data_IF_952275980856
#
_entry.id   IF_952275980856
#
_cell.length_a   1.000
_cell.length_b   1.000
_cell.length_c   1.000
_cell.angle_alpha   90.00
_cell.angle_beta   90.00
_cell.angle_gamma   90.00
#
_symmetry.space_group_name_H-M   'P 1'
#
loop_
_entity.id
_entity.type
_entity.pdbx_description
1 polymer ?
#
# COMPACT_ATOMS: atom_id res chain seq x y z
N UNK A 1 22.24 29.61 26.01
CA UNK A 1 21.79 29.48 24.37
C UNK A 1 21.54 30.32 23.97
N UNK A 2 21.10 30.84 22.58
CA UNK A 2 20.81 32.24 22.24
C UNK A 2 19.33 32.47 22.09
N UNK A 3 19.22 33.80 22.13
CA UNK A 3 18.06 34.53 22.51
C UNK A 3 16.82 33.99 21.88
N UNK A 4 16.80 33.58 20.89
CA UNK A 4 15.63 32.79 20.05
C UNK A 4 15.40 31.71 20.57
N UNK A 5 16.26 30.78 20.84
CA UNK A 5 16.12 29.30 21.45
C UNK A 5 15.65 29.39 22.67
N UNK A 6 15.70 30.50 23.87
CA UNK A 6 15.76 31.19 24.88
C UNK A 6 13.96 30.80 25.01
N UNK A 7 13.26 32.35 24.44
CA UNK A 7 12.14 32.13 24.43
C UNK A 7 11.49 31.52 23.77
N UNK A 8 11.65 30.76 22.58
CA UNK A 8 11.18 29.38 22.50
C UNK A 8 10.77 27.96 23.36
N UNK A 9 12.27 28.10 24.13
CA UNK A 9 12.10 26.85 25.30
C UNK A 9 11.25 27.39 26.23
N UNK A 10 11.19 28.83 27.22
CA UNK A 10 10.08 29.19 27.94
C UNK A 10 8.72 28.89 27.44
N UNK A 11 8.85 29.65 26.33
CA UNK A 11 7.25 29.38 25.47
C UNK A 11 6.71 27.93 25.14
N UNK A 12 7.36 26.71 24.96
CA UNK A 12 6.53 25.86 25.00
C UNK A 12 6.63 25.46 26.61
N UNK A 13 6.76 25.64 27.13
CA UNK A 13 6.59 25.18 28.50
C UNK A 13 5.40 25.89 29.81
N UNK A 14 5.02 27.03 29.32
CA UNK A 14 3.70 27.43 29.40
C UNK A 14 2.58 26.47 29.21
N UNK A 15 1.69 27.13 30.36
CA UNK A 15 0.58 25.69 30.54
C UNK A 15 -0.92 26.32 30.19
N UNK A 16 -0.67 27.68 29.97
CA UNK A 16 -1.95 28.69 29.59
C UNK A 16 -1.97 28.97 28.49
N UNK A 17 -3.29 29.18 28.05
CA UNK A 17 -3.87 29.76 26.84
C UNK A 17 -2.70 30.21 25.24
N UNK A 18 -3.55 30.17 24.37
CA UNK A 18 -2.19 30.86 23.30
C UNK A 18 -2.35 31.82 23.52
N UNK A 19 -3.33 33.23 23.56
CA UNK A 19 -3.15 34.49 23.77
C UNK A 19 -2.51 34.98 24.92
N UNK A 20 -2.69 34.12 26.08
CA UNK A 20 -1.68 34.65 27.33
C UNK A 20 -0.41 34.37 27.08
N UNK A 21 -0.08 33.46 26.14
CA UNK A 21 1.24 32.28 25.70
C UNK A 21 1.79 33.61 24.73
N UNK A 22 1.27 34.27 24.09
CA UNK A 22 1.79 35.38 23.00
C UNK A 22 2.11 36.26 24.07
N UNK A 23 1.35 36.70 25.05
CA UNK A 23 1.56 38.13 25.43
C UNK A 23 2.62 38.17 26.55
N UNK A 24 2.96 36.98 26.92
CA UNK A 24 4.34 36.67 27.68
C UNK A 24 5.38 36.63 26.79
N UNK A 25 5.25 35.73 25.79
CA UNK A 25 6.37 36.04 24.58
C UNK A 25 6.95 37.37 24.70
N UNK A 26 5.56 37.95 23.70
CA UNK A 26 6.23 39.41 23.52
C UNK A 26 6.53 40.27 24.39
N UNK A 27 6.41 40.15 25.91
CA UNK A 27 6.95 40.88 27.01
C UNK A 27 8.16 40.91 27.44
N UNK A 28 8.38 39.45 27.36
CA UNK A 28 9.62 39.00 27.70
C UNK A 28 11.01 39.18 26.00
N UNK A 29 10.59 39.01 25.13
CA UNK A 29 11.15 39.64 23.99
C UNK A 29 11.40 41.31 23.83
N UNK A 30 10.38 41.85 24.31
CA UNK A 30 10.51 43.34 24.67
C UNK A 30 11.80 43.32 25.60
N UNK A 31 11.43 42.95 26.90
CA UNK A 31 12.56 43.02 28.23
C UNK A 31 13.77 42.96 27.46
N UNK A 32 14.18 42.01 26.96
CA UNK A 32 15.20 41.30 25.96
C UNK A 32 15.49 42.40 25.05
N UNK A 33 14.85 42.95 24.32
CA UNK A 33 15.27 43.78 23.52
C UNK A 33 15.82 45.48 23.82
N UNK A 34 15.17 45.73 25.23
CA UNK A 34 15.53 46.65 25.86
C UNK A 34 16.55 46.71 26.84
N UNK A 35 16.91 45.55 27.20
CA UNK A 35 18.16 44.86 27.69
C UNK A 35 19.61 44.74 27.01
N UNK A 36 19.33 44.43 25.76
CA UNK A 36 20.28 44.81 24.89
C UNK A 36 20.31 46.08 24.37
N UNK A 37 19.39 46.84 23.98
CA UNK A 37 19.56 48.04 23.30
C UNK A 37 20.41 48.79 24.59
N UNK A 38 20.65 48.84 25.67
CA UNK A 38 21.00 49.59 26.85
C UNK A 38 21.99 49.37 27.19
N UNK A 39 22.96 48.22 26.37
CA UNK A 39 24.51 47.69 26.06
C UNK A 39 24.39 46.35 26.89
N UNK A 40 23.31 45.87 27.52
CA UNK A 40 23.72 44.65 28.51
C UNK A 40 24.28 43.47 27.13
N UNK A 41 25.31 42.44 27.32
CA UNK A 41 25.38 41.43 26.55
C UNK A 41 23.81 40.33 26.69
N UNK A 42 24.16 39.73 25.70
CA UNK A 42 23.27 38.26 25.96
C UNK A 42 23.54 37.55 27.25
N UNK A 43 24.49 37.24 27.68
CA UNK A 43 25.24 36.55 28.64
C UNK A 43 24.75 37.05 29.78
N UNK A 44 24.33 38.23 30.16
CA UNK A 44 24.40 38.86 30.77
C UNK A 44 22.83 38.82 31.58
N UNK A 45 21.91 39.31 30.04
CA UNK A 45 20.93 38.73 30.21
C UNK A 45 20.11 37.70 30.29
N UNK A 46 20.28 36.53 29.88
CA UNK A 46 20.51 34.73 30.08
C UNK A 46 20.97 34.94 31.96
N UNK A 47 22.28 35.29 31.70
CA UNK A 47 22.33 34.58 33.52
C UNK A 47 21.42 35.89 34.21
N UNK A 48 20.58 36.77 34.24
CA UNK A 48 20.02 37.17 34.90
C UNK A 48 18.19 36.85 35.20
N UNK A 49 18.16 35.71 33.62
CA UNK A 49 17.11 35.48 33.79
C UNK A 49 16.98 34.22 34.08
N UNK A 50 17.78 33.63 33.91
CA UNK A 50 17.96 31.69 34.72
C UNK A 50 17.48 31.40 34.06
N UNK A 51 17.17 29.78 34.30
CA UNK A 51 16.84 28.72 33.75
C UNK A 51 15.58 28.69 32.88
N UNK A 52 15.24 28.84 31.34
CA UNK A 52 13.93 28.49 31.01
C UNK A 52 12.76 27.98 31.62
N UNK A 53 13.34 26.78 32.01
CA UNK A 53 12.50 26.12 32.82
C UNK A 53 11.59 26.67 33.90
N UNK A 54 12.22 27.26 34.77
CA UNK A 54 12.10 27.70 35.90
C UNK A 54 10.87 29.26 35.70
N UNK A 55 12.21 29.87 34.75
CA UNK A 55 10.40 31.19 34.30
C UNK A 55 9.45 30.69 33.97
N UNK A 56 9.47 29.43 33.09
CA UNK A 56 7.72 29.11 32.92
C UNK A 56 7.09 28.86 33.92
N UNK A 57 8.11 27.79 35.08
CA UNK A 57 6.98 27.14 36.26
C UNK A 57 6.64 28.22 37.08
N UNK A 58 7.58 29.00 36.97
CA UNK A 58 6.97 30.51 37.85
C UNK A 58 5.94 31.04 37.59
N UNK A 59 5.98 31.32 36.52
CA UNK A 59 4.82 32.53 35.46
C UNK A 59 3.11 30.92 35.57
N UNK A 60 3.62 29.53 35.33
CA UNK A 60 2.43 28.47 35.64
C UNK A 60 2.16 28.27 37.02
N UNK A 61 2.70 28.88 38.12
CA UNK A 61 2.38 28.79 39.23
C UNK A 61 1.43 29.72 39.94
N UNK A 62 1.18 30.62 39.07
CA UNK A 62 0.41 32.20 39.02
C UNK A 62 -0.49 32.20 38.16
N UNK A 63 -0.45 31.14 37.36
CA UNK A 63 -1.61 31.25 36.70
C UNK A 63 -2.82 30.76 37.38
N UNK A 64 -4.21 31.29 37.03
CA UNK A 64 -5.62 30.96 37.26
C UNK A 64 -5.81 29.75 36.95
N UNK A 65 -6.88 28.63 37.48
CA UNK A 65 -7.24 27.39 36.94
C UNK A 65 -8.23 27.79 35.64
N UNK A 66 -8.78 28.72 35.42
CA UNK A 66 -9.33 28.90 33.76
C UNK A 66 -8.40 28.55 33.47
N UNK A 67 -7.19 29.34 33.40
CA UNK A 67 -5.98 29.69 32.13
C UNK A 67 -5.20 28.32 31.81
N UNK A 68 -5.32 27.69 33.20
CA UNK A 68 -4.43 26.59 32.93
C UNK A 68 -5.56 25.32 32.48
N UNK A 69 -6.84 25.52 32.77
CA UNK A 69 -8.04 25.03 31.96
C UNK A 69 -8.00 25.07 30.27
N UNK A 70 -7.58 26.61 29.69
CA UNK A 70 -7.42 27.11 28.61
C UNK A 70 -6.85 26.55 28.03
N UNK A 71 -5.38 26.32 28.30
CA UNK A 71 -4.09 25.83 28.07
C UNK A 71 -4.59 24.27 28.09
N UNK A 72 -4.77 23.41 28.96
CA UNK A 72 -5.09 21.94 28.60
C UNK A 72 -5.89 21.69 27.51
N UNK A 73 -7.01 22.31 27.57
CA UNK A 73 -7.86 22.21 26.32
C UNK A 73 -7.38 22.53 25.21
N UNK A 74 -6.54 23.66 25.06
CA UNK A 74 -5.38 23.81 23.57
C UNK A 74 -4.47 22.60 23.19
N UNK A 75 -4.29 22.56 24.10
CA UNK A 75 -2.99 20.74 24.03
C UNK A 75 -4.11 19.32 23.58
N UNK A 76 -4.61 19.13 24.25
CA UNK A 76 -5.93 18.22 24.01
C UNK A 76 -6.45 18.87 22.57
N UNK A 77 -7.25 19.41 22.27
CA UNK A 77 -7.35 19.92 20.53
C UNK A 77 -6.55 19.89 19.42
N UNK A 78 -5.20 20.20 19.63
CA UNK A 78 -3.78 20.00 19.58
C UNK A 78 -3.69 18.21 18.62
N UNK A 79 -3.61 17.47 20.16
CA UNK A 79 -3.76 15.98 20.07
C UNK A 79 -4.53 15.65 19.23
N UNK A 80 -5.67 16.19 18.97
CA UNK A 80 -6.72 15.35 18.47
C UNK A 80 -6.65 16.18 17.06
N UNK A 81 -6.87 16.61 16.77
CA UNK A 81 -6.66 17.37 14.91
C UNK A 81 -5.19 16.32 14.62
N UNK A 82 -4.13 16.13 15.24
CA UNK A 82 -3.19 15.18 15.28
C UNK A 82 -3.58 14.12 14.59
N UNK A 83 -4.14 13.26 15.86
CA UNK A 83 -4.92 12.04 15.43
C UNK A 83 -5.86 11.82 15.03
N UNK A 84 -6.20 12.44 14.30
CA UNK A 84 -7.41 12.68 13.15
C UNK A 84 -6.87 12.73 11.84
N UNK A 85 -5.52 13.72 11.74
CA UNK A 85 -5.03 13.41 10.81
C UNK A 85 -4.25 12.30 10.29
N UNK A 86 -3.35 11.81 11.38
CA UNK A 86 -2.71 10.38 11.18
C UNK A 86 -3.71 9.41 10.69
N UNK A 87 -5.41 9.53 11.51
CA UNK A 87 -6.22 8.38 10.77
C UNK A 87 -6.42 8.62 9.42
N UNK A 88 -6.50 10.05 8.85
CA UNK A 88 -6.56 10.38 7.75
C UNK A 88 -5.46 9.76 6.57
N UNK A 89 -4.64 9.94 7.28
CA UNK A 89 -3.39 9.55 6.32
C UNK A 89 -3.11 7.45 6.37
N UNK A 90 -2.92 7.14 7.61
CA UNK A 90 -3.39 5.99 7.49
C UNK A 90 -4.39 5.31 6.56
N UNK A 91 -5.67 5.85 6.55
CA UNK A 91 -6.96 5.57 5.63
C UNK A 91 -6.45 5.53 4.63
N UNK A 92 -5.91 6.59 3.36
CA UNK A 92 -5.06 6.94 2.76
C UNK A 92 -4.35 5.72 1.87
N UNK A 93 -3.25 5.61 2.95
CA UNK A 93 -2.41 4.37 2.41
C UNK A 93 -3.13 3.44 2.77
N UNK A 94 -3.96 2.71 3.03
CA UNK A 94 -4.82 1.52 3.10
C UNK A 94 -5.63 1.78 1.62
N UNK A 95 -6.15 2.61 1.71
CA UNK A 95 -7.24 2.71 0.88
C UNK A 95 -6.34 2.81 -0.96
N UNK A 96 -5.26 3.07 -0.60
CA UNK A 96 -4.36 2.96 -2.04
C UNK A 96 -3.61 1.72 -2.37
N UNK A 97 -3.26 0.77 -1.01
CA UNK A 97 -2.68 -0.58 -1.55
C UNK A 97 -3.56 -1.17 -1.61
N UNK A 98 -5.02 -1.04 -0.91
CA UNK A 98 -6.12 -1.78 -1.69
C UNK A 98 -6.78 -1.99 -3.17
N UNK A 99 -6.54 -0.48 -3.65
CA UNK A 99 -7.01 -0.11 -5.07
C UNK A 99 -5.55 -0.71 -5.78
N UNK A 100 -4.23 -0.56 -5.58
CA UNK A 100 -3.22 -0.95 -6.16
C UNK A 100 -3.40 -2.92 -6.19
N UNK A 101 -3.10 -3.48 -5.33
CA UNK A 101 -3.73 -4.97 -5.08
C UNK A 101 -5.04 -5.12 -5.90
N UNK A 102 -6.28 -4.74 -5.89
CA UNK A 102 -7.37 -5.22 -6.54
C UNK A 102 -7.05 -5.56 -8.33
N UNK A 103 -7.55 -6.62 -8.73
CA UNK A 103 -7.27 -6.69 -10.08
C UNK A 103 -7.99 -6.19 -11.00
N UNK A 104 -7.19 -5.39 -11.65
CA UNK A 104 -8.23 -4.40 -12.68
C UNK A 104 -8.01 -5.17 -14.26
N UNK A 105 -9.40 -5.32 -15.10
CA UNK A 105 -9.87 -6.04 -16.10
C UNK A 105 -9.87 -5.39 -17.30
N UNK A 106 -9.07 -6.08 -18.87
CA UNK A 106 -9.32 -5.32 -19.58
C UNK A 106 -9.54 -6.38 -20.77
N UNK A 107 -9.76 -5.86 -21.94
CA UNK A 107 -10.32 -6.74 -23.14
C UNK A 107 -9.04 -7.55 -23.77
N UNK A 108 -8.97 -8.91 -23.69
CA UNK A 108 -7.82 -10.19 -23.77
C UNK A 108 -7.25 -9.28 -24.87
N UNK A 109 -6.12 -9.62 -24.81
CA UNK A 109 -4.38 -9.53 -25.77
C UNK A 109 -4.21 -7.73 -25.89
N UNK A 110 -5.10 -7.14 -25.06
CA UNK A 110 -4.85 -5.67 -25.38
C UNK A 110 -3.05 -5.68 -25.14
N UNK A 111 -2.55 -5.93 -24.33
CA UNK A 111 -1.03 -5.83 -23.78
C UNK A 111 -0.34 -6.29 -24.91
N UNK A 112 -0.56 -7.60 -25.27
CA UNK A 112 0.20 -8.24 -26.30
C UNK A 112 0.42 -8.11 -27.61
N UNK A 113 -1.24 -7.33 -28.32
CA UNK A 113 -1.53 -6.69 -29.14
C UNK A 113 -2.06 -8.26 -30.30
N UNK A 114 -2.57 -8.64 -29.19
CA UNK A 114 -3.32 -10.15 -29.98
C UNK A 114 -5.08 -9.47 -29.88
N UNK A 115 -5.89 -10.87 -30.86
CA UNK A 115 -7.31 -10.89 -30.73
C UNK A 115 -7.94 -11.66 -29.30
N UNK A 116 -9.19 -11.31 -28.90
CA UNK A 116 -9.37 -12.60 -27.91
C UNK A 116 -9.59 -13.93 -28.39
N UNK A 117 -9.58 -13.81 -29.85
CA UNK A 117 -9.60 -14.95 -30.62
C UNK A 117 -8.39 -15.72 -30.67
N UNK A 118 -7.25 -15.40 -30.96
CA UNK A 118 -6.15 -15.40 -31.45
C UNK A 118 -5.72 -16.13 -29.62
N UNK A 119 -5.96 -15.51 -28.66
CA UNK A 119 -5.46 -15.46 -27.27
C UNK A 119 -6.46 -17.09 -27.02
N UNK A 120 -7.79 -17.22 -27.58
CA UNK A 120 -8.49 -18.63 -27.46
C UNK A 120 -8.18 -19.73 -28.01
N UNK A 121 -7.47 -19.48 -29.54
CA UNK A 121 -6.99 -20.41 -30.22
C UNK A 121 -5.87 -21.26 -29.78
N UNK A 122 -4.99 -20.48 -29.26
CA UNK A 122 -3.71 -20.55 -28.44
C UNK A 122 -3.94 -21.40 -27.31
N UNK A 123 -5.00 -21.28 -26.74
CA UNK A 123 -4.79 -21.38 -25.30
C UNK A 123 -6.02 -23.04 -25.77
N UNK A 124 -6.60 -23.01 -26.96
CA UNK A 124 -6.63 -24.47 -26.77
C UNK A 124 -6.00 -25.69 -27.61
N UNK A 125 -4.80 -25.10 -28.26
CA UNK A 125 -3.94 -25.65 -28.43
C UNK A 125 -3.04 -26.21 -27.17
N UNK A 126 -2.92 -25.58 -26.56
CA UNK A 126 -2.39 -25.45 -25.11
C UNK A 126 -2.82 -27.05 -24.48
N UNK A 127 -4.55 -27.04 -24.38
CA UNK A 127 -5.47 -27.41 -23.65
C UNK A 127 -5.26 -29.17 -24.42
N UNK A 128 -4.53 -28.95 -25.74
CA UNK A 128 -4.97 -30.18 -26.63
C UNK A 128 -3.63 -30.97 -26.04
N UNK A 129 -2.32 -30.41 -26.13
CA UNK A 129 -1.20 -30.25 -25.44
C UNK A 129 -1.49 -31.53 -23.94
N UNK A 130 -2.07 -30.79 -23.19
CA UNK A 130 -2.10 -31.14 -21.88
C UNK A 130 -2.98 -32.26 -21.86
N UNK A 131 -3.82 -32.59 -22.50
CA UNK A 131 -4.99 -33.80 -23.13
C UNK A 131 -3.93 -35.08 -23.45
N UNK A 132 -2.93 -34.29 -24.08
CA UNK A 132 -2.05 -35.71 -24.64
C UNK A 132 -1.46 -36.28 -23.20
N UNK A 133 -1.62 -35.96 -22.36
CA UNK A 133 -0.59 -36.07 -21.11
C UNK A 133 0.60 -36.11 -21.64
N UNK A 134 1.49 -35.23 -22.18
CA UNK A 134 2.41 -35.41 -22.58
C UNK A 134 3.33 -33.91 -21.56
N UNK A 135 4.30 -34.48 -20.61
CA UNK A 135 4.75 -33.43 -19.59
C UNK A 135 6.01 -32.37 -20.53
N UNK A 136 6.86 -33.54 -21.60
CA UNK A 136 7.74 -32.79 -22.63
C UNK A 136 7.32 -32.00 -23.47
N UNK A 137 6.12 -31.93 -24.25
CA UNK A 137 5.76 -30.98 -25.35
C UNK A 137 5.06 -30.01 -24.30
N UNK A 138 4.65 -29.79 -23.09
CA UNK A 138 3.69 -28.88 -22.32
C UNK A 138 4.90 -28.07 -21.60
N UNK A 139 5.94 -28.72 -21.10
CA UNK A 139 7.21 -28.09 -20.76
C UNK A 139 8.03 -26.16 -21.18
N UNK A 140 8.19 -26.62 -22.78
CA UNK A 140 8.31 -25.37 -23.10
C UNK A 140 7.01 -24.14 -22.91
N UNK A 141 5.72 -24.73 -22.90
CA UNK A 141 4.53 -23.84 -22.61
C UNK A 141 4.92 -23.29 -21.56
N UNK A 142 5.23 -23.57 -20.78
CA UNK A 142 5.02 -23.67 -19.49
C UNK A 142 6.36 -22.20 -18.84
N UNK A 143 6.32 -21.06 -18.61
CA UNK A 143 6.92 -19.84 -17.67
C UNK A 143 7.79 -20.72 -16.80
N UNK A 144 9.31 -20.32 -17.09
CA UNK A 144 10.16 -20.49 -15.69
C UNK A 144 10.44 -20.45 -14.08
N UNK A 145 9.26 -19.31 -14.16
CA UNK A 145 8.59 -19.56 -12.54
C UNK A 145 7.29 -20.47 -12.15
N UNK A 146 6.57 -20.84 -12.81
CA UNK A 146 5.73 -21.80 -12.83
C UNK A 146 6.00 -22.98 -12.82
N UNK A 147 7.35 -23.67 -13.60
CA UNK A 147 7.91 -25.00 -13.75
C UNK A 147 7.52 -25.77 -12.45
N UNK A 148 7.86 -25.17 -11.22
CA UNK A 148 8.01 -25.59 -9.60
C UNK A 148 6.58 -25.96 -9.12
N UNK A 149 5.56 -25.28 -9.75
CA UNK A 149 4.02 -25.21 -9.44
C UNK A 149 3.35 -26.24 -10.80
N UNK A 150 3.73 -26.14 -11.64
CA UNK A 150 3.32 -26.94 -12.93
C UNK A 150 4.17 -28.17 -13.61
N UNK A 151 4.69 -28.98 -12.83
CA UNK A 151 5.71 -29.97 -12.73
C UNK A 151 5.03 -31.30 -13.04
N UNK A 152 5.86 -32.50 -14.07
CA UNK A 152 5.49 -33.44 -14.32
C UNK A 152 4.41 -34.01 -13.26
N UNK A 153 4.91 -34.24 -12.14
CA UNK A 153 3.86 -35.40 -10.66
C UNK A 153 2.90 -33.80 -11.28
N UNK A 154 2.93 -32.81 -10.37
CA UNK A 154 1.34 -32.25 -10.45
C UNK A 154 0.73 -32.24 -11.82
N UNK A 155 1.06 -32.38 -12.75
CA UNK A 155 0.17 -32.20 -14.02
C UNK A 155 -0.20 -33.93 -14.19
N UNK A 156 0.17 -34.75 -13.97
CA UNK A 156 -0.11 -35.95 -14.04
C UNK A 156 -1.34 -36.16 -13.11
N UNK A 157 -0.86 -36.08 -11.85
CA UNK A 157 -1.96 -36.38 -10.63
C UNK A 157 -2.95 -35.16 -11.14
N UNK A 158 -2.99 -34.34 -11.23
CA UNK A 158 -4.38 -33.55 -12.28
C UNK A 158 -5.12 -33.81 -13.21
N UNK A 159 -4.23 -34.95 -13.96
CA UNK A 159 -4.83 -35.29 -15.09
C UNK A 159 -5.57 -36.73 -14.62
N UNK A 160 -5.06 -37.45 -13.67
CA UNK A 160 -5.37 -38.41 -13.36
C UNK A 160 -7.08 -38.30 -12.47
N UNK A 161 -7.34 -37.08 -11.82
CA UNK A 161 -8.48 -36.77 -10.98
C UNK A 161 -10.02 -36.85 -12.07
N UNK A 162 -9.25 -36.61 -13.21
CA UNK A 162 -10.69 -36.78 -14.11
C UNK A 162 -10.66 -37.96 -14.86
N UNK A 163 -10.15 -39.23 -14.42
CA UNK A 163 -10.19 -40.54 -14.85
C UNK A 163 -8.44 -41.07 -15.61
N UNK A 164 -8.01 -42.10 -15.64
CA UNK A 164 -7.09 -42.89 -16.34
C UNK A 164 -6.93 -42.49 -17.95
N UNK A 165 -8.44 -42.54 -18.28
CA UNK A 165 -8.29 -42.28 -19.80
C UNK A 165 -9.65 -41.40 -19.95
N UNK A 166 -9.39 -39.93 -20.83
CA UNK A 166 -10.16 -38.96 -21.39
C UNK A 166 -10.46 -39.95 -22.58
N UNK A 167 -10.14 -40.79 -23.26
CA UNK A 167 -10.49 -40.91 -24.61
C UNK A 167 -10.18 -39.81 -25.30
N UNK A 168 -10.92 -40.38 -26.76
CA UNK A 168 -10.25 -39.11 -27.82
C UNK A 168 -11.08 -37.71 -27.61
N UNK A 169 -10.36 -36.43 -27.92
CA UNK A 169 -10.90 -35.27 -27.68
C UNK A 169 -11.91 -35.20 -28.78
N UNK A 170 -13.38 -34.68 -28.76
CA UNK A 170 -14.46 -34.32 -29.41
C UNK A 170 -14.57 -33.11 -30.28
N UNK A 171 -14.74 -32.04 -29.16
CA UNK A 171 -14.52 -30.42 -29.28
C UNK A 171 -14.57 -29.32 -28.05
N UNK A 172 -14.38 -28.33 -28.65
CA UNK A 172 -14.25 -27.41 -27.25
C UNK A 172 -15.66 -26.77 -27.30
N UNK A 173 -15.93 -26.34 -25.84
CA UNK A 173 -17.30 -25.81 -26.10
C UNK A 173 -17.17 -24.30 -25.68
N UNK A 174 -17.66 -23.69 -24.85
CA UNK A 174 -17.41 -22.31 -24.11
C UNK A 174 -16.20 -21.91 -24.12
N UNK A 175 -15.94 -20.64 -24.54
CA UNK A 175 -14.55 -20.28 -24.02
C UNK A 175 -14.45 -18.80 -24.17
N UNK A 176 -13.96 -17.88 -23.32
CA UNK A 176 -14.08 -16.70 -22.77
C UNK A 176 -12.31 -16.31 -22.18
N UNK A 177 -11.91 -15.15 -22.79
CA UNK A 177 -10.71 -14.55 -21.90
C UNK A 177 -10.65 -13.16 -21.97
N UNK A 178 -10.12 -12.88 -20.48
CA UNK A 178 -9.82 -11.58 -20.34
C UNK A 178 -8.44 -11.10 -19.88
N UNK A 179 -8.06 -10.13 -20.46
CA UNK A 179 -6.77 -9.72 -19.80
C UNK A 179 -7.29 -9.00 -18.06
N UNK A 180 -5.76 -9.48 -17.39
CA UNK A 180 -5.65 -8.74 -15.98
C UNK A 180 -4.71 -8.51 -15.78
N UNK A 181 -4.58 -6.91 -14.65
CA UNK A 181 -3.44 -6.66 -14.42
C UNK A 181 -3.46 -6.26 -13.11
N UNK A 182 -2.41 -7.32 -11.90
CA UNK A 182 -2.67 -7.19 -10.86
C UNK A 182 -1.35 -6.61 -10.11
N UNK A 183 -0.70 -6.04 -9.30
CA UNK A 183 0.26 -5.92 -8.38
C UNK A 183 1.72 -5.44 -9.30
N UNK A 184 1.01 -4.83 -10.62
CA UNK A 184 2.31 -4.63 -11.83
C UNK A 184 2.94 -6.35 -12.31
N UNK A 185 1.81 -7.14 -12.46
CA UNK A 185 1.76 -8.51 -13.22
C UNK A 185 0.56 -8.53 -13.96
N UNK A 186 0.62 -8.75 -15.48
CA UNK A 186 -0.40 -8.21 -16.45
C UNK A 186 -0.33 -9.86 -17.39
N UNK A 187 -1.31 -10.19 -17.82
CA UNK A 187 -1.71 -11.62 -17.79
C UNK A 187 -2.97 -11.60 -18.80
N UNK A 188 -3.02 -12.74 -19.52
CA UNK A 188 -4.82 -13.29 -19.95
C UNK A 188 -4.70 -14.30 -19.36
N UNK A 189 -6.32 -14.64 -18.51
CA UNK A 189 -6.92 -15.19 -18.24
C UNK A 189 -8.30 -16.22 -19.31
N UNK A 190 -7.54 -16.97 -19.23
CA UNK A 190 -8.50 -17.51 -20.64
C UNK A 190 -9.01 -19.09 -19.79
N UNK A 191 -10.65 -18.91 -20.24
CA UNK A 191 -11.28 -19.87 -19.54
C UNK A 191 -11.93 -20.84 -20.89
N UNK A 192 -11.44 -22.10 -20.61
CA UNK A 192 -12.16 -22.83 -22.23
C UNK A 192 -13.07 -24.27 -21.31
N UNK A 193 -13.60 -25.11 -22.27
CA UNK A 193 -14.41 -26.16 -22.05
C UNK A 193 -13.93 -27.05 -22.91
N UNK A 194 -13.58 -28.16 -22.63
CA UNK A 194 -12.69 -29.07 -23.51
C UNK A 194 -13.23 -30.42 -23.46
N UNK A 195 -14.05 -31.14 -24.56
CA UNK A 195 -15.14 -32.54 -23.98
C UNK A 195 -14.13 -33.20 -24.57
N UNK A 196 -13.96 -34.40 -24.18
CA UNK A 196 -13.41 -35.60 -24.66
C UNK A 196 -14.40 -36.88 -24.14
N UNK A 197 -14.49 -38.03 -24.97
CA UNK A 197 -14.83 -39.13 -24.64
C UNK A 197 -15.58 -39.63 -23.10
N UNK A 198 -14.23 -39.38 -22.22
CA UNK A 198 -14.97 -39.80 -20.64
C UNK A 198 -14.74 -38.82 -19.88
N UNK A 199 -14.49 -37.58 -20.34
CA UNK A 199 -14.11 -36.59 -19.54
C UNK A 199 -14.83 -35.08 -19.72
N UNK A 200 -14.79 -34.76 -19.20
CA UNK A 200 -15.35 -32.98 -19.76
C UNK A 200 -14.43 -32.15 -18.57
N UNK A 201 -13.39 -31.02 -19.24
CA UNK A 201 -12.58 -30.93 -18.58
C UNK A 201 -12.72 -28.99 -18.97
N UNK A 202 -12.74 -28.20 -17.67
CA UNK A 202 -12.89 -26.79 -18.19
C UNK A 202 -11.38 -26.41 -17.47
N UNK A 203 -10.58 -25.75 -18.55
CA UNK A 203 -9.16 -24.99 -18.01
C UNK A 203 -9.65 -23.42 -17.83
N UNK A 204 -8.68 -23.27 -16.90
CA UNK A 204 -8.48 -21.71 -16.87
C UNK A 204 -7.19 -21.52 -16.91
N UNK A 205 -6.50 -21.22 -18.24
CA UNK A 205 -5.02 -20.57 -17.96
C UNK A 205 -5.09 -19.38 -17.39
N UNK A 206 -3.57 -19.07 -17.04
CA UNK A 206 -3.52 -17.57 -17.01
C UNK A 206 -2.13 -17.73 -17.79
N UNK A 207 -1.79 -17.24 -19.05
CA UNK A 207 -0.67 -16.52 -19.58
C UNK A 207 -0.18 -15.08 -19.75
N UNK A 208 1.07 -15.43 -19.32
CA UNK A 208 1.97 -13.88 -19.41
C UNK A 208 2.07 -12.94 -20.79
N UNK A 209 2.99 -11.84 -20.45
CA UNK A 209 3.07 -11.15 -21.93
C UNK A 209 3.50 -11.86 -22.83
N UNK A 210 4.60 -12.69 -22.95
CA UNK A 210 5.28 -13.78 -23.59
C UNK A 210 4.24 -14.92 -23.96
N UNK A 211 3.25 -15.06 -23.99
CA UNK A 211 1.89 -15.94 -23.91
C UNK A 211 2.74 -17.26 -23.25
N UNK A 212 3.39 -17.29 -22.30
CA UNK A 212 3.69 -18.53 -21.25
C UNK A 212 2.74 -18.86 -20.15
N UNK A 213 2.66 -19.78 -20.25
CA UNK A 213 1.66 -20.27 -18.72
C UNK A 213 2.47 -19.86 -17.54
N UNK A 214 1.28 -19.16 -16.92
CA UNK A 214 1.47 -18.47 -15.27
C UNK A 214 1.04 -19.79 -14.20
N UNK A 215 -0.16 -20.22 -14.74
CA UNK A 215 -1.08 -20.57 -14.15
C UNK A 215 -2.19 -21.05 -14.85
N UNK A 216 -2.53 -22.44 -14.36
CA UNK A 216 -3.37 -23.59 -14.74
C UNK A 216 -4.17 -24.12 -13.60
N UNK A 217 -4.90 -24.05 -13.73
CA UNK A 217 -6.79 -24.81 -13.25
C UNK A 217 -7.38 -25.75 -14.03
N UNK A 218 -7.98 -27.05 -13.40
CA UNK A 218 -8.50 -27.68 -14.65
C UNK A 218 -9.79 -27.71 -13.37
N UNK A 219 -11.31 -28.30 -14.35
CA UNK A 219 -12.50 -28.35 -13.32
C UNK A 219 -13.42 -29.31 -13.96
#
# INVERSE_FOLDING_TARGET
MNQTSYVKAVAKRLACSKARQAEFVRDLESDIAAALSSGETWEQVEARMGDPRQVAQDFNEDLSETELAAGKKRKRTKAIVIAAAVVVVVAAIIGGATWWASPKTAPAGQSVGMTEQEIIAYAQEVAEVIGENDYDKLRPLIADAAVESLNEQTMADAHALFGDDWGAFKSFGNAYATEISQMGITGNAVTLVALYENATITYTFSFDEDMKIIGLNMR
#
